data_IF_708313872099
#
_entry.id   IF_708313872099
#
_cell.length_a   1.000
_cell.length_b   1.000
_cell.length_c   1.000
_cell.angle_alpha   90.00
_cell.angle_beta   90.00
_cell.angle_gamma   90.00
#
_symmetry.space_group_name_H-M   'P 1'
#
loop_
_entity.id
_entity.type
_entity.pdbx_description
1 polymer ?
#
# COMPACT_ATOMS: atom_id res chain seq x y z
N UNK A 1 6.44 -14.53 -21.60
CA UNK A 1 6.76 -13.16 -21.95
C UNK A 1 6.09 -12.16 -21.02
N UNK A 2 6.91 -11.42 -20.17
CA UNK A 2 6.48 -10.54 -18.72
C UNK A 2 5.70 -9.60 -19.70
N UNK A 3 4.37 -9.29 -19.10
CA UNK A 3 3.90 -8.36 -19.71
C UNK A 3 4.34 -7.24 -18.73
N UNK A 4 4.68 -5.86 -19.28
CA UNK A 4 5.29 -4.77 -18.60
C UNK A 4 4.07 -3.52 -18.47
N UNK A 5 3.48 -3.44 -17.38
CA UNK A 5 2.70 -2.88 -17.36
C UNK A 5 3.21 -1.21 -16.81
N UNK A 6 2.86 0.27 -17.28
CA UNK A 6 3.72 0.95 -17.00
C UNK A 6 3.01 2.32 -16.23
N UNK A 7 1.34 1.99 -16.42
CA UNK A 7 0.80 2.88 -15.91
C UNK A 7 -0.71 2.67 -15.94
N UNK A 8 -1.84 2.81 -15.06
CA UNK A 8 -3.36 2.30 -14.76
C UNK A 8 -3.42 1.93 -16.52
N UNK A 9 -3.64 2.96 -16.96
CA UNK A 9 -4.41 2.64 -18.64
C UNK A 9 -3.66 0.94 -19.05
N UNK A 10 -2.87 0.57 -18.82
CA UNK A 10 -2.35 -0.94 -19.08
C UNK A 10 -3.40 -1.69 -18.38
N UNK A 11 -4.31 -1.55 -17.75
CA UNK A 11 -4.78 -2.50 -16.70
C UNK A 11 -6.60 -2.55 -16.82
N UNK A 12 -6.80 -1.79 -18.08
CA UNK A 12 -7.98 -1.35 -18.45
C UNK A 12 -8.59 -3.23 -19.18
N UNK A 13 -9.23 -3.45 -19.15
CA UNK A 13 -9.45 -5.49 -18.61
C UNK A 13 -8.60 -6.04 -18.41
N UNK A 14 -7.76 -5.75 -17.61
CA UNK A 14 -7.11 -7.12 -17.04
C UNK A 14 -7.59 -7.27 -15.70
N UNK A 15 -6.89 -8.93 -15.20
CA UNK A 15 -7.62 -8.66 -13.66
C UNK A 15 -6.72 -8.29 -12.57
N UNK A 16 -7.21 -7.46 -12.01
CA UNK A 16 -6.45 -6.29 -11.09
C UNK A 16 -6.85 -6.83 -9.33
N UNK A 17 -6.07 -7.23 -8.49
CA UNK A 17 -6.82 -7.56 -6.95
C UNK A 17 -6.20 -6.62 -6.34
N UNK A 18 -7.32 -6.52 -5.05
CA UNK A 18 -6.88 -5.57 -3.73
C UNK A 18 -7.64 -6.15 -3.28
N UNK A 19 -7.23 -5.47 -1.07
CA UNK A 19 -7.87 -6.53 -0.25
C UNK A 19 -9.12 -5.95 -0.31
N UNK A 20 -10.28 -6.09 0.18
CA UNK A 20 -11.56 -5.61 -0.03
C UNK A 20 -11.70 -4.45 1.33
N UNK A 21 -12.40 -3.68 1.69
CA UNK A 21 -12.32 -2.35 2.08
C UNK A 21 -11.03 -1.88 2.48
N UNK A 22 -9.77 -1.76 1.61
CA UNK A 22 -8.59 -1.09 1.24
C UNK A 22 -8.60 0.42 0.67
N UNK A 23 -7.77 0.95 1.04
CA UNK A 23 -7.30 1.63 -0.19
C UNK A 23 -7.14 1.51 -1.65
N UNK A 24 -6.71 0.21 -1.62
CA UNK A 24 -6.16 -0.02 -2.95
C UNK A 24 -7.75 -0.56 -3.76
N UNK A 25 -8.94 -0.94 -3.14
CA UNK A 25 -9.85 -1.13 -3.68
C UNK A 25 -10.75 0.10 -3.55
N UNK A 26 -10.57 1.05 -2.92
CA UNK A 26 -11.04 2.71 -3.23
C UNK A 26 -10.24 3.09 -4.57
N UNK A 27 -8.95 3.06 -4.70
CA UNK A 27 -8.26 3.85 -6.00
C UNK A 27 -8.48 3.16 -7.06
N UNK A 28 -8.68 1.57 -6.82
CA UNK A 28 -9.52 0.93 -7.99
C UNK A 28 -10.62 1.43 -8.30
N UNK A 29 -11.42 2.07 -7.57
CA UNK A 29 -12.88 2.41 -7.74
C UNK A 29 -13.18 4.07 -8.03
N UNK A 30 -11.98 4.28 -7.96
CA UNK A 30 -11.89 6.02 -8.27
C UNK A 30 -11.12 6.46 -9.68
N UNK A 31 -9.99 5.43 -9.67
CA UNK A 31 -9.08 5.55 -10.91
C UNK A 31 -10.18 5.79 -12.46
N UNK A 32 -10.10 6.34 -13.40
CA UNK A 32 -11.01 6.41 -14.10
C UNK A 32 -10.50 4.90 -15.48
N UNK A 33 -9.37 4.71 -15.18
CA UNK A 33 -8.68 3.51 -16.06
C UNK A 33 -8.90 2.29 -14.89
N UNK A 34 -8.49 1.87 -13.70
CA UNK A 34 -9.04 1.44 -13.22
C UNK A 34 -9.28 0.65 -12.69
N UNK A 35 -10.75 1.57 -12.66
CA UNK A 35 -12.74 1.13 -12.75
C UNK A 35 -12.62 0.31 -14.20
N UNK A 36 -11.88 -0.01 -14.93
CA UNK A 36 -12.61 -0.80 -15.93
C UNK A 36 -11.82 -1.91 -16.16
N UNK A 37 -10.98 -2.21 -15.26
CA UNK A 37 -10.41 -3.27 -15.16
C UNK A 37 -11.40 -4.88 -14.58
N UNK A 38 -10.87 -5.86 -14.16
CA UNK A 38 -11.55 -6.87 -14.41
C UNK A 38 -11.16 -7.15 -12.76
N UNK A 39 -11.75 -6.40 -11.64
CA UNK A 39 -11.32 -6.34 -10.52
C UNK A 39 -11.90 -7.83 -9.11
N UNK A 40 -11.12 -8.51 -8.82
CA UNK A 40 -11.52 -9.12 -7.79
C UNK A 40 -10.59 -9.39 -6.46
N UNK A 41 -11.37 -8.69 -5.36
CA UNK A 41 -11.64 -8.80 -3.93
C UNK A 41 -10.32 -10.01 -3.43
N UNK A 42 -9.55 -9.56 -2.59
CA UNK A 42 -9.32 -10.33 -1.95
C UNK A 42 -9.13 -10.65 -0.02
N UNK A 43 -9.08 -11.42 0.25
CA UNK A 43 -9.10 -10.84 2.18
C UNK A 43 -8.06 -10.28 3.18
N UNK A 44 -7.10 -10.58 2.47
CA UNK A 44 -5.39 -10.00 2.75
C UNK A 44 -4.56 -9.28 1.19
N UNK A 45 -4.00 -8.69 1.93
CA UNK A 45 -3.28 -8.12 0.77
C UNK A 45 -1.81 -8.93 -0.11
N UNK A 46 -1.66 -10.12 1.34
CA UNK A 46 -0.61 -11.26 0.86
C UNK A 46 -0.99 -11.99 -0.37
N UNK A 47 -2.36 -12.02 -0.41
CA UNK A 47 -3.21 -13.19 -1.21
C UNK A 47 -3.21 -12.29 -2.44
N UNK A 48 -3.30 -11.19 -2.45
CA UNK A 48 -2.80 -10.09 -3.81
C UNK A 48 -1.79 -10.96 -4.64
N UNK A 49 -0.62 -11.00 -3.64
CA UNK A 49 0.79 -10.92 -4.60
C UNK A 49 0.58 -12.42 -4.89
N UNK A 50 0.25 -13.23 -4.06
CA UNK A 50 0.16 -15.16 -4.61
C UNK A 50 -0.70 -14.85 -5.57
N UNK A 51 -1.28 -14.36 -6.04
CA UNK A 51 -2.64 -14.43 -7.39
C UNK A 51 -1.74 -13.97 -8.92
N UNK A 52 -0.60 -12.95 -8.12
CA UNK A 52 0.10 -11.96 -9.48
C UNK A 52 1.24 -13.33 -9.56
N UNK A 53 1.55 -13.36 -8.74
CA UNK A 53 2.99 -14.86 -9.07
C UNK A 53 3.21 -16.17 -9.10
N UNK A 54 1.15 -16.18 -9.33
CA UNK A 54 0.82 -17.55 -9.59
C UNK A 54 0.30 -17.41 -11.04
N UNK A 55 0.07 -16.23 -11.99
CA UNK A 55 -0.17 -15.24 -13.03
C UNK A 55 -1.62 -15.64 -13.28
N UNK A 56 -2.65 -15.42 -12.05
CA UNK A 56 -3.90 -15.58 -11.99
C UNK A 56 -4.53 -14.37 -11.67
N UNK A 57 -3.90 -13.28 -11.46
CA UNK A 57 -4.05 -11.61 -11.75
C UNK A 57 -3.12 -11.11 -11.93
N UNK A 58 -3.68 -9.85 -13.51
CA UNK A 58 -2.18 -9.37 -13.99
C UNK A 58 -1.70 -8.26 -13.23
N UNK A 59 -2.47 -7.94 -11.84
CA UNK A 59 -1.55 -6.77 -11.41
C UNK A 59 -2.14 -6.66 -9.82
N UNK A 60 -1.79 -6.07 -8.79
CA UNK A 60 -2.38 -6.17 -7.66
C UNK A 60 -2.23 -4.66 -6.92
N UNK A 61 -3.18 -4.06 -6.08
CA UNK A 61 -3.02 -2.49 -6.10
C UNK A 61 -2.68 -3.02 -4.06
N UNK A 62 -1.42 -2.50 -3.57
CA UNK A 62 -1.34 -2.71 -2.28
C UNK A 62 -0.72 -1.60 -1.87
N UNK A 63 -0.54 -1.47 -0.37
CA UNK A 63 0.26 -0.59 0.44
C UNK A 63 2.02 -0.51 0.35
N UNK A 64 2.15 0.32 0.10
CA UNK A 64 3.31 0.60 -0.95
C UNK A 64 4.37 -0.30 0.80
N UNK A 65 4.46 0.06 1.74
CA UNK A 65 5.57 -0.12 2.75
C UNK A 65 5.20 -2.01 2.82
N UNK A 66 3.90 -2.64 2.83
CA UNK A 66 3.89 -3.92 2.15
C UNK A 66 5.14 -4.48 0.98
N UNK A 67 4.32 -3.88 0.01
CA UNK A 67 4.66 -4.05 -0.94
C UNK A 67 6.87 -3.84 -1.06
N UNK A 68 7.20 -2.90 -0.29
CA UNK A 68 8.84 -2.58 -0.04
C UNK A 68 9.29 -3.82 0.24
N UNK A 69 8.37 -4.29 1.33
CA UNK A 69 9.04 -5.25 2.49
C UNK A 69 8.67 -6.67 1.87
N UNK A 70 7.52 -7.15 0.91
CA UNK A 70 7.75 -8.26 0.58
C UNK A 70 8.18 -8.76 -1.36
N UNK A 71 8.41 -7.46 -1.60
CA UNK A 71 8.92 -7.37 -3.15
C UNK A 71 10.35 -7.08 -3.04
N UNK A 72 10.63 -8.14 -4.16
CA UNK A 72 12.50 -7.52 -4.36
C UNK A 72 13.66 -8.86 -3.98
N UNK A 73 14.52 -8.63 -4.26
CA UNK A 73 15.48 -9.78 -4.43
C UNK A 73 15.39 -10.67 -3.38
N UNK A 74 16.11 -11.82 -3.02
CA UNK A 74 15.62 -12.51 -1.98
C UNK A 74 14.74 -12.70 -1.04
N UNK A 75 13.32 -11.92 -1.61
CA UNK A 75 12.08 -12.40 -1.13
C UNK A 75 11.43 -13.65 -2.03
N UNK A 76 10.39 -14.17 -1.34
CA UNK A 76 9.49 -14.99 -2.38
C UNK A 76 8.86 -14.44 -3.21
N UNK A 77 8.75 -13.12 -3.67
CA UNK A 77 8.43 -12.45 -4.55
C UNK A 77 9.11 -11.33 -5.91
N UNK A 78 10.10 -11.87 -5.53
CA UNK A 78 11.28 -11.89 -6.46
C UNK A 78 10.92 -11.05 -8.14
N UNK A 79 10.31 -12.11 -8.38
CA UNK A 79 10.22 -12.02 -9.59
C UNK A 79 8.90 -10.92 -10.13
N UNK A 80 8.24 -10.34 -8.73
CA UNK A 80 7.38 -9.41 -9.27
C UNK A 80 8.15 -7.41 -8.95
N UNK A 81 7.45 -7.04 -9.39
CA UNK A 81 7.94 -5.15 -9.62
C UNK A 81 6.96 -4.59 -9.11
N UNK A 82 7.52 -3.43 -8.24
CA UNK A 82 6.39 -2.13 -8.21
C UNK A 82 6.61 -0.95 -9.13
N UNK A 83 5.38 -0.66 -10.01
CA UNK A 83 5.72 -0.41 -10.87
C UNK A 83 4.92 1.04 -11.58
N UNK A 84 4.30 1.20 -10.09
CA UNK A 84 3.71 2.66 -9.93
C UNK A 84 3.30 3.02 -8.85
N UNK A 85 3.21 3.93 -8.16
CA UNK A 85 2.62 4.53 -6.81
C UNK A 85 1.30 5.43 -7.15
N UNK A 86 0.29 4.79 -6.65
CA UNK A 86 -1.04 5.90 -7.26
C UNK A 86 -1.53 7.36 -6.12
N UNK A 87 -1.15 6.91 -4.79
CA UNK A 87 -1.59 7.77 -3.87
C UNK A 87 -0.55 8.05 -2.88
N UNK A 88 -0.89 8.88 -2.46
CA UNK A 88 -0.21 8.70 -0.44
C UNK A 88 -1.21 9.04 0.24
N UNK A 89 -0.77 8.49 1.23
CA UNK A 89 -1.85 8.13 2.32
C UNK A 89 -1.03 8.54 3.90
N UNK A 90 -2.64 8.90 4.63
CA UNK A 90 -1.40 9.15 5.78
C UNK A 90 -2.03 7.94 7.04
N UNK A 91 -1.16 7.56 8.41
CA UNK A 91 -1.79 6.62 9.11
C UNK A 91 -1.73 7.31 10.33
N UNK A 92 -3.04 7.20 10.75
CA UNK A 92 -3.60 7.45 12.27
C UNK A 92 -3.55 6.78 13.52
N UNK A 93 -3.43 7.03 14.51
CA UNK A 93 -3.48 6.46 15.63
C UNK A 93 -5.09 6.62 16.37
N UNK A 94 -5.92 5.52 15.99
CA UNK A 94 -7.15 6.16 16.60
C UNK A 94 -7.52 5.72 18.17
N UNK A 95 -8.46 6.67 18.91
CA UNK A 95 -8.52 6.72 20.04
C UNK A 95 -10.36 6.78 20.69
N UNK A 96 -10.60 5.40 21.53
CA UNK A 96 -11.99 6.35 22.19
C UNK A 96 -12.51 7.55 22.09
N UNK A 97 -13.27 7.87 21.53
CA UNK A 97 -13.71 9.19 22.33
C UNK A 97 -13.96 9.52 23.70
N UNK A 98 -13.51 10.75 24.10
CA UNK A 98 -13.27 10.94 25.39
C UNK A 98 -11.89 10.39 26.52
N UNK A 99 -11.32 9.62 25.68
CA UNK A 99 -9.57 9.08 26.21
C UNK A 99 -8.83 10.42 26.55
N UNK A 100 -8.31 10.61 27.42
CA UNK A 100 -6.69 11.44 27.43
C UNK A 100 -5.75 10.80 26.91
N UNK A 101 -5.55 9.37 26.17
CA UNK A 101 -4.82 8.74 25.57
C UNK A 101 -3.71 9.47 24.45
N UNK A 102 -5.66 10.00 23.45
CA UNK A 102 -5.07 10.75 22.44
C UNK A 102 -3.69 11.93 22.67
N UNK A 103 -3.83 13.10 23.60
CA UNK A 103 -3.16 14.18 24.04
C UNK A 103 -1.80 13.72 24.78
N UNK A 104 -1.83 12.25 25.46
CA UNK A 104 -0.75 11.69 26.05
C UNK A 104 0.09 11.13 24.92
N UNK A 105 -0.08 10.33 23.29
CA UNK A 105 0.35 10.34 22.22
C UNK A 105 0.82 10.95 21.78
N UNK A 106 -0.16 12.70 21.44
CA UNK A 106 0.26 13.24 20.28
C UNK A 106 1.25 14.15 21.31
N UNK A 107 1.15 14.23 23.04
CA UNK A 107 2.90 15.07 23.42
C UNK A 107 3.95 14.13 23.02
N UNK A 108 4.10 12.96 23.22
CA UNK A 108 5.30 11.83 22.98
C UNK A 108 5.21 11.91 21.36
N UNK A 109 4.97 11.98 20.26
CA UNK A 109 5.19 12.07 19.17
C UNK A 109 5.70 13.54 18.77
N UNK A 110 5.45 14.33 19.42
CA UNK A 110 5.82 16.11 19.59
C UNK A 110 7.46 16.02 20.04
N UNK A 111 7.58 15.22 21.17
CA UNK A 111 9.00 14.85 21.64
C UNK A 111 9.85 14.13 21.40
N UNK A 112 9.63 12.47 20.26
CA UNK A 112 10.17 11.92 19.52
C UNK A 112 10.28 12.77 17.99
N UNK A 113 9.51 13.16 17.44
CA UNK A 113 9.92 14.67 16.48
C UNK A 113 10.72 15.36 16.54
N UNK A 114 10.34 16.02 17.77
CA UNK A 114 11.97 17.22 18.13
C UNK A 114 13.28 16.44 18.38
N UNK A 115 13.25 14.61 18.75
CA UNK A 115 14.75 14.75 19.13
C UNK A 115 15.19 14.18 17.45
N UNK A 116 14.48 13.87 16.96
CA UNK A 116 14.90 12.95 15.45
C UNK A 116 14.59 11.62 15.70
N UNK A 117 13.77 11.45 16.26
CA UNK A 117 14.06 9.56 16.92
C UNK A 117 13.03 9.31 15.32
N UNK A 118 11.50 10.11 15.53
CA UNK A 118 10.65 9.91 14.59
C UNK A 118 11.54 9.81 12.85
N UNK A 119 12.03 10.90 12.86
CA UNK A 119 12.39 10.73 11.04
C UNK A 119 13.41 9.95 11.08
N UNK A 120 14.20 9.25 11.93
CA UNK A 120 14.98 7.93 11.84
C UNK A 120 14.13 6.78 11.66
N UNK A 121 13.20 6.17 12.26
CA UNK A 121 12.35 5.69 11.87
C UNK A 121 11.63 5.32 10.51
N UNK A 122 10.89 7.10 10.17
CA UNK A 122 10.47 7.23 8.66
C UNK A 122 11.35 6.72 7.38
N UNK A 123 12.95 6.75 7.81
CA UNK A 123 13.99 7.11 6.93
C UNK A 123 14.36 5.66 6.95
N UNK A 124 13.81 4.65 8.17
CA UNK A 124 14.55 2.94 8.27
C UNK A 124 13.24 2.17 7.45
N UNK A 125 12.44 2.75 7.09
CA UNK A 125 10.84 2.04 6.76
C UNK A 125 10.37 3.19 5.76
N UNK A 126 11.56 3.55 4.81
CA UNK A 126 10.92 4.27 3.48
C UNK A 126 9.88 5.19 3.99
N UNK A 127 9.26 5.65 4.76
CA UNK A 127 7.73 6.53 5.24
C UNK A 127 8.44 7.84 5.01
N UNK A 128 7.75 8.71 4.61
CA UNK A 128 7.43 10.24 5.27
C UNK A 128 6.79 10.72 6.22
N UNK A 129 7.17 11.42 7.34
CA UNK A 129 6.68 12.10 8.02
C UNK A 129 5.15 12.92 7.94
N UNK A 130 4.33 12.90 8.30
CA UNK A 130 3.01 13.85 8.47
C UNK A 130 3.12 15.23 8.78
N UNK A 131 2.76 16.32 8.32
CA UNK A 131 2.82 17.61 8.91
C UNK A 131 2.41 17.71 10.44
#
# INVERSE_FOLDING_TARGET
MAAVYWMTADLVGKTVVAEAGSAGESAIQDDENLSQADYVSKSVQTDCLMEVAAGTADAAILDLTLANAMIGEGTDYASLAIVDELNAEEYGVAFRKGSDAAAAVDAAFDELKADGTMQALAEKYELALAD
#
